data_IF_266337594453
#
_entry.id   IF_266337594453
#
_cell.length_a   1.000
_cell.length_b   1.000
_cell.length_c   1.000
_cell.angle_alpha   90.00
_cell.angle_beta   90.00
_cell.angle_gamma   90.00
#
_symmetry.space_group_name_H-M   'P 1'
#
loop_
_entity.id
_entity.type
_entity.pdbx_description
1 polymer ?
#
# COMPACT_ATOMS: atom_id res chain seq x y z
N UNK A 1 -7.54 45.36 -20.39
CA UNK A 1 -8.59 44.42 -20.41
C UNK A 1 -8.43 42.93 -20.97
N UNK A 2 -7.53 43.17 -22.43
CA UNK A 2 -6.83 41.48 -22.78
C UNK A 2 -5.75 41.20 -21.73
N UNK A 3 -4.66 41.77 -21.13
CA UNK A 3 -3.58 41.47 -20.26
C UNK A 3 -4.14 40.77 -18.77
N UNK A 4 -5.55 41.50 -18.27
CA UNK A 4 -5.52 40.96 -17.09
C UNK A 4 -6.72 39.48 -17.39
N UNK A 5 -7.52 39.45 -18.45
CA UNK A 5 -7.93 38.22 -19.09
C UNK A 5 -6.86 37.15 -19.35
N UNK A 6 -5.72 37.12 -19.78
CA UNK A 6 -4.67 36.57 -20.02
C UNK A 6 -4.32 35.75 -18.27
N UNK A 7 -3.96 36.99 -17.75
CA UNK A 7 -3.34 36.91 -16.35
C UNK A 7 -4.52 35.54 -15.76
N UNK A 8 -5.90 35.98 -15.57
CA UNK A 8 -6.57 34.96 -14.83
C UNK A 8 -6.54 33.72 -15.34
N UNK A 9 -6.73 33.40 -16.94
CA UNK A 9 -6.64 32.39 -17.58
C UNK A 9 -5.39 31.64 -16.97
N UNK A 10 -3.91 32.05 -16.77
CA UNK A 10 -2.73 31.33 -16.61
C UNK A 10 -2.65 31.43 -15.23
N UNK A 11 -3.62 31.68 -14.43
CA UNK A 11 -3.92 31.50 -13.28
C UNK A 11 -4.42 30.34 -13.21
N UNK A 12 -5.88 30.24 -13.46
CA UNK A 12 -7.36 29.57 -13.59
C UNK A 12 -6.72 27.68 -14.28
N UNK A 13 -5.41 27.68 -15.20
CA UNK A 13 -4.74 26.55 -15.51
C UNK A 13 -3.95 26.37 -14.49
N UNK A 14 -3.32 26.95 -13.71
CA UNK A 14 -1.85 26.30 -12.94
C UNK A 14 -3.06 25.96 -11.43
N UNK A 15 -4.34 26.34 -11.73
CA UNK A 15 -5.31 25.48 -10.66
C UNK A 15 -5.58 24.48 -10.58
N UNK A 16 -6.34 24.08 -12.14
CA UNK A 16 -6.22 22.57 -12.44
C UNK A 16 -5.50 21.64 -12.88
N UNK A 17 -4.20 22.09 -12.65
CA UNK A 17 -3.25 21.45 -12.57
C UNK A 17 -2.50 21.54 -11.70
N UNK A 18 -3.04 21.51 -10.54
CA UNK A 18 -2.56 21.42 -8.91
C UNK A 18 -3.25 19.99 -9.02
N UNK A 19 -3.47 19.04 -9.20
CA UNK A 19 -4.06 17.96 -9.07
C UNK A 19 -4.83 17.72 -7.66
N UNK A 20 -5.91 17.81 -6.96
CA UNK A 20 -6.25 18.07 -5.75
C UNK A 20 -5.93 16.66 -5.52
N UNK A 21 -5.46 16.39 -4.01
CA UNK A 21 -5.12 15.42 -3.30
C UNK A 21 -6.62 15.06 -3.16
N UNK A 22 -6.79 13.28 -2.86
CA UNK A 22 -8.01 12.60 -2.89
C UNK A 22 -7.62 12.10 -1.12
N UNK A 23 -8.46 12.23 -0.69
CA UNK A 23 -8.56 11.68 1.12
C UNK A 23 -10.15 11.00 0.87
N UNK A 24 -9.68 9.84 1.35
CA UNK A 24 -11.42 8.72 1.82
C UNK A 24 -10.67 8.32 3.13
N UNK A 25 -11.87 8.36 4.07
CA UNK A 25 -11.90 7.47 5.40
C UNK A 25 -13.74 6.83 5.90
N UNK A 26 -14.06 7.03 4.67
CA UNK A 26 -15.49 6.16 4.89
C UNK A 26 -15.06 4.74 4.17
N UNK A 27 -15.58 3.91 5.20
CA UNK A 27 -15.11 2.48 5.11
C UNK A 27 -15.97 1.90 3.69
N UNK A 28 -16.86 2.42 3.10
CA UNK A 28 -17.83 2.24 2.14
C UNK A 28 -17.12 2.84 1.06
N UNK A 29 -15.67 3.11 1.06
CA UNK A 29 -14.94 3.83 -0.29
C UNK A 29 -13.76 2.51 -0.63
N UNK A 30 -13.27 1.20 0.50
CA UNK A 30 -12.37 0.66 0.33
C UNK A 30 -12.56 -0.18 -1.08
N UNK A 31 -13.75 -0.69 -1.26
CA UNK A 31 -14.10 -0.88 -2.97
C UNK A 31 -13.65 -0.02 -4.18
N UNK A 32 -14.25 1.21 -3.93
CA UNK A 32 -13.86 1.95 -4.98
C UNK A 32 -11.95 2.35 -4.71
N UNK A 33 -11.22 2.80 -3.59
CA UNK A 33 -10.03 2.26 -3.43
C UNK A 33 -9.29 1.14 -3.96
N UNK A 34 -9.67 -0.02 -3.54
CA UNK A 34 -8.86 -1.38 -4.64
C UNK A 34 -9.41 -1.35 -5.94
N UNK A 35 -10.84 -1.04 -6.60
CA UNK A 35 -10.55 -1.30 -8.03
C UNK A 35 -10.16 -0.56 -8.31
N UNK A 36 -9.65 0.89 -7.97
CA UNK A 36 -8.90 2.02 -8.80
C UNK A 36 -7.48 2.03 -8.91
N UNK A 37 -6.79 1.07 -7.80
CA UNK A 37 -5.18 0.57 -8.29
C UNK A 37 -5.17 -0.15 -8.40
N UNK A 38 -6.11 -1.39 -8.71
CA UNK A 38 -5.97 -2.71 -9.70
C UNK A 38 -6.56 -2.19 -11.10
N UNK A 39 -7.47 -1.61 -11.31
CA UNK A 39 -7.36 -1.07 -12.89
C UNK A 39 -6.56 -0.07 -13.40
N UNK A 40 -5.84 0.96 -12.90
CA UNK A 40 -4.67 1.55 -12.97
C UNK A 40 -3.43 0.56 -13.24
N UNK A 41 -3.19 -0.61 -12.80
CA UNK A 41 -2.06 -1.12 -12.77
C UNK A 41 -2.42 -2.03 -14.24
N UNK A 42 -3.91 -2.58 -14.20
CA UNK A 42 -3.96 -2.92 -15.50
C UNK A 42 -4.03 -2.40 -16.91
N UNK A 43 -3.99 -0.67 -16.78
CA UNK A 43 -3.99 -0.35 -17.94
C UNK A 43 -2.16 -0.40 -18.05
N UNK A 44 -1.41 0.23 -16.88
CA UNK A 44 0.12 -0.38 -17.44
C UNK A 44 0.14 -1.71 -17.63
N UNK A 45 -0.43 -2.46 -17.62
CA UNK A 45 0.29 -3.60 -18.42
C UNK A 45 -0.36 -4.05 -19.30
N UNK A 46 -1.10 -2.86 -19.98
CA UNK A 46 -1.53 -3.28 -20.95
C UNK A 46 -0.38 -3.02 -22.36
N UNK A 47 -0.40 -4.41 -23.64
CA UNK A 47 0.38 -4.38 -24.78
C UNK A 47 0.79 -2.94 -25.22
N UNK A 48 1.49 -2.19 -25.36
CA UNK A 48 1.86 -0.69 -25.94
C UNK A 48 1.56 0.24 -25.49
N UNK A 49 1.15 0.23 -23.87
CA UNK A 49 1.54 1.46 -23.41
C UNK A 49 2.69 1.34 -23.13
N UNK A 50 3.55 2.46 -23.62
CA UNK A 50 5.47 3.07 -23.64
C UNK A 50 5.59 3.30 -22.08
N UNK A 51 5.69 2.50 -21.22
CA UNK A 51 6.36 2.19 -20.02
C UNK A 51 7.09 3.61 -19.70
N UNK A 52 7.93 3.89 -20.44
CA UNK A 52 9.07 4.29 -20.19
C UNK A 52 8.22 5.80 -20.22
N UNK A 53 7.38 6.34 -20.87
CA UNK A 53 6.80 7.97 -20.85
C UNK A 53 6.51 8.35 -20.41
N UNK A 54 5.10 7.61 -19.28
CA UNK A 54 4.10 7.73 -18.83
C UNK A 54 4.52 7.56 -17.21
N UNK A 55 5.69 7.53 -16.50
CA UNK A 55 5.79 7.22 -15.29
C UNK A 55 7.59 7.21 -14.68
N UNK A 56 8.25 7.38 -15.43
CA UNK A 56 9.63 7.03 -15.11
C UNK A 56 9.99 6.05 -13.74
N UNK A 57 8.91 5.23 -13.55
CA UNK A 57 8.75 4.37 -12.38
C UNK A 57 7.82 3.22 -12.49
N UNK A 58 8.23 2.84 -14.35
CA UNK A 58 7.51 1.69 -14.42
C UNK A 58 7.93 0.20 -13.79
N UNK A 59 9.41 0.10 -13.30
CA UNK A 59 9.63 -1.21 -12.21
C UNK A 59 9.41 -1.32 -11.25
N UNK A 60 8.81 -0.14 -10.70
CA UNK A 60 8.57 0.17 -8.98
C UNK A 60 6.92 -0.26 -9.12
N UNK A 61 6.18 0.05 -9.54
CA UNK A 61 4.77 -0.03 -9.90
C UNK A 61 4.57 -1.34 -9.91
N UNK A 62 5.16 -2.27 -10.94
CA UNK A 62 5.37 -3.56 -10.98
C UNK A 62 5.26 -4.42 -9.98
N UNK A 63 6.11 -4.28 -8.50
CA UNK A 63 5.93 -4.48 -7.26
C UNK A 63 5.30 -4.62 -6.33
N UNK A 64 4.07 -3.82 -6.66
CA UNK A 64 3.40 -3.13 -5.71
C UNK A 64 2.00 -3.85 -6.03
N UNK A 65 2.08 -5.32 -5.96
CA UNK A 65 0.92 -5.86 -6.09
C UNK A 65 0.09 -5.94 -4.76
N UNK A 66 -0.77 -4.93 -4.41
CA UNK A 66 -1.80 -5.63 -3.14
C UNK A 66 -2.08 -6.89 -2.75
N UNK A 67 -1.17 -7.83 -2.71
CA UNK A 67 -1.15 -9.03 -2.14
C UNK A 67 -1.96 -9.73 -1.08
N UNK A 68 -2.15 -8.62 -0.13
CA UNK A 68 -2.45 -8.79 1.38
C UNK A 68 -4.12 -8.08 1.02
N UNK A 69 -4.01 -7.31 0.17
CA UNK A 69 -5.60 -6.30 0.37
C UNK A 69 -6.65 -6.85 -0.06
N UNK A 70 -7.48 -7.60 0.83
CA UNK A 70 -8.21 -8.46 0.22
C UNK A 70 -9.28 -7.28 -1.31
N UNK A 71 -9.70 -8.76 -2.06
CA UNK A 71 -10.08 -7.85 -3.33
C UNK A 71 -12.10 -7.52 -3.25
N UNK A 72 -12.84 -7.74 -1.86
CA UNK A 72 -13.75 -7.54 -1.54
C UNK A 72 -13.40 -6.39 0.01
N UNK A 73 -14.48 -5.80 0.15
CA UNK A 73 -14.35 -5.30 1.18
C UNK A 73 -14.27 -5.93 2.76
N UNK A 74 -13.52 -6.23 3.62
CA UNK A 74 -14.02 -7.34 4.93
C UNK A 74 -15.21 -6.99 5.36
N UNK A 75 -16.01 -7.92 5.78
CA UNK A 75 -16.65 -7.57 6.92
C UNK A 75 -16.12 -7.02 8.33
N UNK A 76 -15.17 -7.34 8.54
CA UNK A 76 -14.69 -7.13 10.08
C UNK A 76 -13.57 -5.66 9.44
N UNK A 77 -13.85 -5.10 8.61
CA UNK A 77 -12.83 -3.80 8.60
C UNK A 77 -13.53 -2.43 9.24
N UNK A 78 -12.76 -2.05 10.26
CA UNK A 78 -13.05 -0.96 11.48
C UNK A 78 -12.65 0.72 11.62
N UNK A 79 -10.95 0.33 10.60
CA UNK A 79 -10.93 1.89 10.49
C UNK A 79 -10.65 1.59 8.63
N UNK A 80 -10.68 2.96 7.78
CA UNK A 80 -10.33 3.10 6.64
C UNK A 80 -9.42 4.32 6.74
N UNK A 81 -8.63 4.25 5.93
CA UNK A 81 -8.09 5.51 5.63
C UNK A 81 -7.14 5.82 4.29
N UNK A 82 -7.14 6.32 3.08
CA UNK A 82 -6.88 5.92 1.63
C UNK A 82 -6.26 7.66 1.29
N UNK A 83 -5.48 8.17 0.73
CA UNK A 83 -4.90 8.70 0.17
C UNK A 83 -4.28 8.85 -1.30
N UNK A 84 -4.71 9.37 -2.12
CA UNK A 84 -3.97 9.44 -3.11
C UNK A 84 -3.63 11.41 -3.85
N UNK A 85 -1.98 11.53 -4.01
CA UNK A 85 -1.60 12.25 -4.64
C UNK A 85 -0.93 12.05 -5.75
N UNK A 86 -1.95 12.89 -6.74
CA UNK A 86 -1.12 12.58 -8.11
C UNK A 86 -0.35 13.74 -8.12
N UNK A 87 1.06 13.13 -8.80
CA UNK A 87 1.86 13.62 -9.19
C UNK A 87 2.45 14.16 -10.76
N UNK A 88 3.49 14.99 -10.84
CA UNK A 88 4.37 14.99 -11.96
C UNK A 88 4.53 14.12 -12.63
N UNK A 89 5.54 13.21 -11.63
CA UNK A 89 6.50 12.30 -12.17
C UNK A 89 5.71 11.09 -11.68
N UNK A 90 5.48 10.88 -10.01
CA UNK A 90 4.52 9.62 -9.11
C UNK A 90 3.23 9.78 -8.69
N UNK A 91 2.72 8.86 -8.77
CA UNK A 91 1.11 8.91 -7.90
C UNK A 91 1.48 8.39 -6.78
N UNK A 92 1.34 9.09 -5.60
CA UNK A 92 1.51 8.44 -4.29
C UNK A 92 0.35 8.30 -3.44
N UNK A 93 0.26 6.60 -3.04
CA UNK A 93 -0.78 6.42 -2.30
C UNK A 93 -0.45 6.38 -0.92
N UNK A 94 -1.43 6.41 -0.07
CA UNK A 94 -1.16 6.37 1.65
C UNK A 94 -2.28 5.31 1.76
N UNK A 95 -2.56 3.88 2.09
CA UNK A 95 -3.68 3.02 2.60
C UNK A 95 -3.61 2.79 3.89
N UNK A 96 -4.33 2.61 4.43
CA UNK A 96 -4.60 2.49 6.38
C UNK A 96 -5.64 1.88 6.43
N UNK A 97 -5.79 0.54 6.61
CA UNK A 97 -7.30 -0.32 7.27
C UNK A 97 -6.87 -1.10 8.50
N UNK A 98 -7.88 -1.10 9.25
CA UNK A 98 -8.04 -2.24 10.50
C UNK A 98 -9.35 -3.49 10.15
N UNK A 99 -8.73 -4.64 10.89
CA UNK A 99 -10.22 -5.61 10.67
C UNK A 99 -10.16 -6.13 11.97
N UNK A 100 -10.92 -5.93 12.81
CA UNK A 100 -11.23 -7.04 14.01
C UNK A 100 -11.92 -8.11 14.36
N UNK A 101 -11.15 -9.08 14.70
CA UNK A 101 -11.64 -10.75 14.41
C UNK A 101 -11.89 -11.20 15.83
N UNK A 102 -12.78 -12.29 15.59
CA UNK A 102 -13.10 -12.50 16.74
C UNK A 102 -11.25 -13.69 16.84
N UNK A 103 -11.28 -14.34 17.99
CA UNK A 103 -10.47 -15.34 18.87
C UNK A 103 -10.02 -16.25 17.77
N UNK A 104 -10.34 -17.17 17.10
CA UNK A 104 -10.34 -18.27 16.16
C UNK A 104 -10.06 -17.57 14.67
N UNK A 105 -10.46 -16.49 14.66
CA UNK A 105 -10.17 -16.10 13.18
C UNK A 105 -8.66 -15.64 12.89
N UNK A 106 -8.62 -14.75 14.30
CA UNK A 106 -7.01 -13.68 14.31
C UNK A 106 -6.15 -15.33 14.60
N UNK A 107 -6.21 -16.12 15.42
CA UNK A 107 -5.09 -17.14 15.12
C UNK A 107 -5.09 -17.47 13.89
N UNK A 108 -5.99 -17.59 13.17
CA UNK A 108 -5.71 -18.90 12.18
C UNK A 108 -5.32 -18.32 11.01
N UNK A 109 -5.45 -16.01 11.29
CA UNK A 109 -5.04 -15.21 10.31
C UNK A 109 -3.28 -15.24 10.41
N UNK A 110 -3.25 -15.46 11.85
CA UNK A 110 -1.22 -15.47 12.73
C UNK A 110 -0.92 -16.66 12.05
N UNK A 111 -1.61 -17.78 11.88
CA UNK A 111 -1.22 -19.07 11.57
C UNK A 111 -0.40 -19.17 9.58
N UNK A 112 -1.40 -18.29 9.53
CA UNK A 112 -1.29 -18.12 7.62
C UNK A 112 -0.02 -16.94 7.40
N UNK A 113 -0.22 -15.83 8.27
CA UNK A 113 1.08 -15.40 7.98
C UNK A 113 2.56 -15.44 8.43
N UNK A 114 2.28 -16.79 9.14
CA UNK A 114 3.31 -17.24 9.72
C UNK A 114 3.98 -18.18 9.00
N UNK A 115 3.08 -19.00 7.85
CA UNK A 115 3.38 -20.12 6.81
C UNK A 115 3.19 -19.41 5.60
N UNK A 116 3.14 -18.12 5.43
CA UNK A 116 2.82 -17.70 3.96
C UNK A 116 4.48 -17.58 3.42
N UNK A 117 4.64 -18.36 2.41
CA UNK A 117 5.69 -18.02 1.89
C UNK A 117 5.92 -17.45 -0.14
N UNK A 118 6.80 -17.02 -0.75
CA UNK A 118 6.33 -17.01 -2.14
C UNK A 118 7.86 -17.63 -2.55
N UNK A 119 7.90 -19.01 -3.22
CA UNK A 119 8.20 -20.07 -3.88
C UNK A 119 8.45 -19.75 -5.68
N UNK A 120 9.66 -20.15 -5.86
CA UNK A 120 9.83 -20.24 -7.38
C UNK A 120 10.85 -21.03 -7.49
N UNK A 121 11.38 -22.04 -8.59
CA UNK A 121 11.82 -22.93 -8.83
C UNK A 121 13.68 -22.86 -8.51
N UNK A 122 13.88 -21.48 -7.84
CA UNK A 122 15.27 -21.20 -7.26
C UNK A 122 15.57 -20.87 -5.85
N UNK A 123 14.66 -20.52 -5.07
CA UNK A 123 14.55 -19.56 -4.06
C UNK A 123 12.73 -19.63 -3.52
N UNK A 124 12.59 -19.29 -2.06
CA UNK A 124 11.55 -19.53 -1.04
C UNK A 124 12.15 -18.24 -0.55
N UNK A 125 11.08 -17.01 -0.57
CA UNK A 125 10.66 -15.69 0.41
C UNK A 125 9.84 -15.76 1.48
N UNK A 126 10.17 -14.55 2.41
CA UNK A 126 9.31 -14.85 3.48
C UNK A 126 8.89 -13.67 3.62
N UNK A 127 7.95 -12.90 4.43
CA UNK A 127 8.13 -12.11 5.33
C UNK A 127 9.00 -11.73 6.13
N UNK A 128 9.18 -10.26 6.07
CA UNK A 128 10.48 -10.04 7.17
C UNK A 128 9.34 -9.78 8.71
N UNK A 129 10.02 -10.30 9.55
CA UNK A 129 9.10 -10.12 11.31
C UNK A 129 10.09 -9.31 11.98
N UNK A 130 9.47 -8.41 12.35
CA UNK A 130 10.37 -7.67 13.09
C UNK A 130 9.13 -6.62 14.79
N UNK A 131 9.85 -7.15 15.69
CA UNK A 131 8.89 -6.39 16.89
C UNK A 131 9.94 -5.44 18.04
N UNK A 132 10.75 -5.15 17.16
CA UNK A 132 11.63 -4.09 17.74
C UNK A 132 11.58 -2.30 17.38
N UNK A 133 10.82 -2.51 16.23
CA UNK A 133 10.55 -1.08 15.43
C UNK A 133 9.57 -0.53 15.12
N UNK A 134 8.46 -1.52 15.73
CA UNK A 134 6.95 -1.06 15.04
C UNK A 134 6.01 -1.11 16.69
N UNK A 135 5.12 -0.27 17.05
CA UNK A 135 4.35 -0.49 18.08
C UNK A 135 3.76 -2.16 18.67
N UNK A 136 3.75 -3.02 17.43
CA UNK A 136 3.19 -4.16 17.11
C UNK A 136 3.99 -5.18 16.57
N UNK A 137 4.14 -6.06 16.64
CA UNK A 137 4.64 -7.44 15.90
C UNK A 137 4.22 -7.16 14.53
N UNK A 138 4.96 -7.44 13.61
CA UNK A 138 5.13 -6.78 11.61
C UNK A 138 5.40 -7.42 11.46
N UNK A 139 4.85 -8.03 10.07
CA UNK A 139 5.30 -8.68 8.79
C UNK A 139 5.66 -7.89 7.49
N UNK A 140 6.69 -7.72 7.42
CA UNK A 140 6.80 -6.38 6.46
C UNK A 140 6.84 -7.56 4.89
N UNK A 141 5.98 -6.89 3.93
CA UNK A 141 6.34 -7.86 2.55
C UNK A 141 7.01 -6.90 1.55
N UNK A 142 7.40 -5.42 2.19
CA UNK A 142 7.90 -4.36 1.14
C UNK A 142 8.80 -3.61 1.80
N UNK A 143 9.66 -3.24 1.68
CA UNK A 143 10.23 -1.78 1.99
C UNK A 143 11.45 -1.68 0.97
N UNK A 144 11.15 -0.40 -0.11
CA UNK A 144 12.29 -0.19 -1.14
C UNK A 144 12.22 1.23 -1.55
N UNK A 145 13.40 1.80 -1.67
CA UNK A 145 13.31 2.86 -1.87
C UNK A 145 13.86 3.38 -3.11
N UNK A 146 13.12 3.97 -3.61
CA UNK A 146 12.41 4.78 -4.68
C UNK A 146 13.57 6.13 -5.19
N UNK A 147 14.14 6.18 -5.79
CA UNK A 147 14.86 7.19 -5.67
C UNK A 147 15.76 7.45 -4.35
N UNK A 148 15.95 9.54 -4.51
CA UNK A 148 16.25 9.83 -3.28
C UNK A 148 15.13 9.83 -2.37
N UNK A 149 13.97 10.28 -2.70
CA UNK A 149 12.61 10.94 -2.06
C UNK A 149 11.55 9.95 -1.67
N UNK A 150 10.94 8.75 -2.23
CA UNK A 150 10.25 7.94 -1.88
C UNK A 150 10.53 6.35 -1.53
N UNK A 151 9.64 5.82 -0.43
CA UNK A 151 10.17 4.57 0.22
C UNK A 151 8.40 4.06 -0.27
N UNK A 152 8.58 3.10 -0.56
CA UNK A 152 7.04 1.84 -0.98
C UNK A 152 7.49 0.81 0.25
N UNK A 153 5.88 1.30 1.05
CA UNK A 153 6.08 0.45 2.62
C UNK A 153 4.94 -0.62 2.15
N UNK A 154 4.98 -1.51 2.64
CA UNK A 154 3.96 -2.59 2.74
C UNK A 154 4.38 -3.69 3.73
N UNK A 155 3.26 -3.75 4.91
CA UNK A 155 3.44 -4.55 6.05
C UNK A 155 1.88 -4.60 6.78
N UNK A 156 2.03 -5.34 7.42
CA UNK A 156 0.75 -5.94 8.12
C UNK A 156 0.96 -6.08 10.28
N UNK A 157 1.02 -5.32 10.47
CA UNK A 157 1.00 -5.01 12.14
C UNK A 157 0.19 -5.94 12.90
N UNK A 158 -0.11 -6.79 14.10
CA UNK A 158 -0.76 -7.88 14.57
C UNK A 158 -0.94 -7.01 15.85
N UNK A 159 -2.25 -6.40 16.37
CA UNK A 159 -2.10 -6.08 17.80
C UNK A 159 -3.43 -7.50 18.43
N UNK A 160 -2.29 -8.42 19.64
CA UNK A 160 -3.01 -10.04 20.09
C UNK A 160 -4.25 -9.20 21.12
N UNK A 161 -3.61 -8.33 21.85
CA UNK A 161 -4.88 -7.76 22.84
C UNK A 161 -5.48 -7.49 22.32
N UNK A 162 -5.96 -7.09 21.34
CA UNK A 162 -7.48 -6.24 20.87
C UNK A 162 -7.99 -7.67 19.54
N UNK A 163 -7.50 -9.14 19.09
CA UNK A 163 -7.48 -9.38 17.96
C UNK A 163 -7.30 -8.75 16.65
N UNK A 164 -6.78 -7.71 16.53
CA UNK A 164 -7.10 -6.19 15.44
C UNK A 164 -5.45 -6.59 14.42
N UNK A 165 -5.78 -6.94 13.25
CA UNK A 165 -4.62 -6.59 12.08
C UNK A 165 -4.99 -5.47 10.97
N UNK A 166 -3.70 -4.92 11.73
CA UNK A 166 -3.31 -3.00 10.77
C UNK A 166 -2.64 -3.64 9.47
N UNK A 167 -3.51 -3.13 8.60
CA UNK A 167 -2.33 -3.28 7.19
C UNK A 167 -2.12 -1.72 6.93
N UNK A 168 -0.72 -1.62 6.34
CA UNK A 168 -0.56 -0.50 5.50
C UNK A 168 0.36 -0.73 4.70
N UNK A 169 0.28 0.29 3.09
CA UNK A 169 0.26 0.48 2.33
C UNK A 169 0.84 2.24 2.14
N UNK A 170 2.05 2.24 1.44
CA UNK A 170 2.65 3.51 1.35
C UNK A 170 3.75 3.81 -0.18
N UNK A 171 3.57 4.75 -0.68
CA UNK A 171 4.43 5.32 -1.65
C UNK A 171 4.63 6.77 -1.70
N UNK A 172 4.14 7.09 -0.57
CA UNK A 172 4.54 8.43 -0.14
C UNK A 172 5.12 8.53 1.35
N UNK A 173 4.29 9.74 2.22
CA UNK A 173 4.28 10.18 3.24
C UNK A 173 3.86 8.98 4.13
N UNK A 174 4.09 7.94 5.16
CA UNK A 174 4.01 7.86 6.48
C UNK A 174 2.98 8.45 7.06
N UNK A 175 3.31 10.04 7.44
CA UNK A 175 2.59 11.29 8.19
C UNK A 175 1.11 11.15 7.83
N UNK A 176 0.36 11.05 6.45
CA UNK A 176 -0.50 10.92 6.14
C UNK A 176 -1.25 10.01 7.21
N UNK A 177 -1.03 8.81 6.77
CA UNK A 177 -1.28 7.79 7.94
C UNK A 177 -1.43 7.73 9.31
N UNK A 178 -0.30 8.17 9.84
CA UNK A 178 -0.29 8.83 11.22
C UNK A 178 -1.45 9.22 11.94
N UNK A 179 -1.95 10.49 11.16
CA UNK A 179 -2.58 11.81 11.59
C UNK A 179 -3.87 10.94 11.54
N UNK A 180 -4.14 10.02 10.98
CA UNK A 180 -5.62 9.32 10.64
C UNK A 180 -5.74 8.05 11.03
N UNK A 181 -4.60 7.27 11.67
CA UNK A 181 -4.74 5.99 12.20
C UNK A 181 -5.19 5.76 13.92
N UNK A 182 -5.43 4.72 14.57
CA UNK A 182 -5.17 4.55 15.31
C UNK A 182 -4.20 3.98 16.55
N UNK A 183 -3.33 3.62 15.54
CA UNK A 183 -2.28 2.75 15.41
C UNK A 183 -1.15 3.81 15.04
N UNK A 184 -0.03 3.88 16.11
CA UNK A 184 1.38 4.28 15.42
C UNK A 184 2.05 3.29 14.52
N UNK A 185 2.14 3.64 13.33
CA UNK A 185 2.53 2.71 12.16
C UNK A 185 3.99 3.42 11.78
N UNK A 186 4.37 4.57 12.04
CA UNK A 186 5.57 4.50 11.74
C UNK A 186 6.44 3.93 12.75
N UNK A 187 7.76 3.42 12.50
CA UNK A 187 9.05 2.71 12.97
C UNK A 187 9.57 3.80 13.53
N UNK A 188 10.10 3.55 14.95
CA UNK A 188 11.19 4.14 15.61
C UNK A 188 12.41 4.76 14.86
N UNK A 189 12.75 3.46 13.49
CA UNK A 189 13.67 4.15 12.54
C UNK A 189 13.16 3.25 11.91
N UNK A 190 12.99 4.47 10.83
CA UNK A 190 12.68 4.22 9.04
C UNK A 190 13.59 3.28 8.20
N UNK A 191 15.20 3.70 8.82
CA UNK A 191 16.06 2.77 8.07
C UNK A 191 16.98 1.84 8.57
N UNK A 192 16.03 0.41 9.56
CA UNK A 192 16.22 -0.92 10.25
C UNK A 192 16.78 -1.28 9.06
N UNK A 193 16.23 -1.30 8.29
CA UNK A 193 16.29 -2.34 6.79
C UNK A 193 17.24 -2.19 6.33
N UNK A 194 18.72 -2.26 6.25
CA UNK A 194 19.85 -2.59 5.56
C UNK A 194 19.97 -2.28 4.00
N UNK A 195 18.91 -3.19 3.65
CA UNK A 195 19.13 -3.41 1.91
C UNK A 195 17.17 -3.06 2.07
N UNK A 196 17.14 -2.64 0.75
CA UNK A 196 15.97 -3.16 0.23
C UNK A 196 14.97 -4.36 0.05
N UNK A 197 14.07 -4.38 0.47
CA UNK A 197 13.57 -6.29 0.99
C UNK A 197 12.36 -5.70 -0.01
N UNK A 198 11.95 -6.96 -0.32
CA UNK A 198 10.42 -6.93 -1.50
C UNK A 198 10.17 -8.41 -1.70
N UNK A 199 8.97 -8.92 -1.31
CA UNK A 199 8.40 -10.63 -2.22
C UNK A 199 8.19 -10.50 -2.84
N UNK A 200 7.82 -9.24 -4.08
CA UNK A 200 7.55 -9.23 -5.35
C UNK A 200 8.36 -9.18 -6.32
N UNK A 201 9.41 -9.45 -6.12
CA UNK A 201 11.01 -9.12 -6.82
C UNK A 201 10.93 -9.93 -8.48
N UNK A 202 10.10 -11.26 -7.78
CA UNK A 202 10.05 -12.45 -8.75
C UNK A 202 8.92 -12.87 -9.56
N UNK A 203 7.68 -12.23 -9.01
CA UNK A 203 6.38 -12.36 -9.04
C UNK A 203 6.13 -13.87 -10.68
N UNK A 204 6.63 -13.67 -11.62
CA UNK A 204 6.02 -13.32 -12.47
C UNK A 204 5.65 -15.35 -12.76
N UNK A 205 6.66 -16.13 -12.05
CA UNK A 205 6.39 -17.63 -11.97
C UNK A 205 6.32 -17.87 -10.49
N UNK A 206 5.78 -16.85 -9.43
CA UNK A 206 6.19 -17.99 -8.35
C UNK A 206 4.28 -18.73 -7.78
N UNK A 207 4.36 -18.96 -7.05
CA UNK A 207 3.71 -19.87 -6.44
C UNK A 207 3.53 -19.14 -4.43
N UNK A 208 2.42 -19.24 -4.27
CA UNK A 208 2.17 -18.56 -3.00
C UNK A 208 0.12 -18.51 -2.58
N UNK A 209 0.37 -19.12 -1.43
CA UNK A 209 -0.65 -18.97 -0.79
C UNK A 209 -1.58 -17.86 0.38
N UNK A 210 -2.38 -17.04 0.17
CA UNK A 210 -2.99 -16.00 0.75
C UNK A 210 -4.69 -16.41 1.19
N UNK A 211 -4.73 -17.85 1.45
CA UNK A 211 -6.22 -18.23 2.04
C UNK A 211 -6.70 -17.87 3.57
N UNK A 212 -5.26 -17.79 3.77
CA UNK A 212 -5.42 -16.54 5.50
C UNK A 212 -6.44 -15.45 5.46
N UNK A 213 -6.35 -14.55 4.24
CA UNK A 213 -7.05 -13.51 3.96
C UNK A 213 -8.58 -13.65 4.08
N UNK A 214 -9.24 -14.95 4.18
CA UNK A 214 -10.90 -15.14 4.15
C UNK A 214 -11.50 -14.99 5.70
N UNK A 215 -9.99 -15.21 6.60
CA UNK A 215 -10.55 -14.72 8.32
C UNK A 215 -10.97 -13.26 8.36
N UNK A 216 -10.60 -12.71 6.97
CA UNK A 216 -10.80 -11.12 7.66
C UNK A 216 -12.72 -10.68 7.44
N UNK A 217 -12.86 -11.83 6.44
CA UNK A 217 -14.44 -11.75 6.10
C UNK A 217 -15.54 -11.88 7.36
#
# INVERSE_FOLDING_TARGET
>A
MKKVLIGILIVSLIFAFCGCSKERTDISDYQYMYDGIVTDWNKLATPGCERETLLGFGEYLYNSQLIFFPRETPSTLNEFYFHWTPGLDVDGYAIYFTCVLDENNYAAFVDGLNSFEISNDTETITLLYDTDHFSCPTYIAQWNKVGEKWEVLEYIMLDEAKHTVVFVYTMSELEFIEEHSSYSVTPTNLHFVENDFSIYEDFDNCTYDISFLKHLE
#
